data_IF_123116598407
#
_entry.id   IF_123116598407
#
_cell.length_a   1.000
_cell.length_b   1.000
_cell.length_c   1.000
_cell.angle_alpha   90.00
_cell.angle_beta   90.00
_cell.angle_gamma   90.00
#
_symmetry.space_group_name_H-M   'P 1'
#
loop_
_entity.id
_entity.type
_entity.pdbx_description
1 polymer ?
#
# COMPACT_ATOMS: atom_id res chain seq x y z
N UNK A 1 15.85 -26.54 -3.91
CA UNK A 1 15.69 -26.32 -2.46
C UNK A 1 14.25 -25.75 -2.11
N UNK A 2 13.62 -26.24 -1.08
CA UNK A 2 11.88 -25.86 -0.63
C UNK A 2 11.90 -24.67 -0.64
N UNK A 3 11.12 -23.83 -1.50
CA UNK A 3 10.51 -22.49 -0.78
C UNK A 3 10.18 -22.36 0.32
N UNK A 4 10.84 -22.08 1.47
CA UNK A 4 10.55 -22.37 2.34
C UNK A 4 8.66 -21.58 3.10
N UNK A 5 8.46 -22.90 2.81
CA UNK A 5 6.60 -22.69 3.35
C UNK A 5 6.36 -22.08 4.80
N UNK A 6 7.28 -21.35 5.67
CA UNK A 6 7.42 -20.94 6.55
C UNK A 6 7.50 -19.11 6.28
N UNK A 7 8.57 -18.38 5.29
CA UNK A 7 8.92 -17.13 4.66
C UNK A 7 6.87 -16.56 4.11
N UNK A 8 6.71 -17.42 3.24
CA UNK A 8 5.40 -16.98 3.32
C UNK A 8 3.92 -16.66 4.01
N UNK A 9 4.38 -18.45 4.66
CA UNK A 9 3.69 -18.19 6.05
C UNK A 9 3.62 -17.21 6.93
N UNK A 10 5.08 -16.55 6.88
CA UNK A 10 4.84 -15.68 7.97
C UNK A 10 4.37 -14.33 7.71
N UNK A 11 4.74 -13.90 6.78
CA UNK A 11 4.46 -12.56 5.37
C UNK A 11 2.59 -12.88 5.41
N UNK A 12 1.98 -14.19 5.55
CA UNK A 12 0.78 -13.93 5.17
C UNK A 12 0.24 -13.75 6.33
N UNK A 13 0.25 -14.52 7.70
CA UNK A 13 0.05 -14.27 9.38
C UNK A 13 0.22 -12.95 9.51
N UNK A 14 1.24 -12.50 9.09
CA UNK A 14 1.42 -10.74 9.42
C UNK A 14 0.51 -9.89 8.74
N UNK A 15 0.28 -10.40 7.37
CA UNK A 15 -1.34 -9.89 6.22
C UNK A 15 -2.54 -10.10 7.32
N UNK A 16 -2.79 -11.20 7.52
CA UNK A 16 -4.01 -11.47 8.10
C UNK A 16 -4.47 -10.89 9.73
N UNK A 17 -2.99 -10.40 10.08
CA UNK A 17 -3.36 -9.90 11.80
C UNK A 17 -4.19 -8.50 11.39
N UNK A 18 -3.62 -8.09 10.24
CA UNK A 18 -3.93 -6.59 10.13
C UNK A 18 -5.49 -6.39 9.53
N UNK A 19 -5.24 -7.44 8.69
CA UNK A 19 -7.09 -7.35 8.23
C UNK A 19 -7.89 -8.14 8.84
N UNK A 20 -8.02 -9.25 9.89
CA UNK A 20 -8.32 -9.54 10.24
C UNK A 20 -9.49 -8.73 10.95
N UNK A 21 -8.91 -7.73 12.10
CA UNK A 21 -9.80 -7.01 12.82
C UNK A 21 -10.63 -5.73 12.20
N UNK A 22 -9.84 -5.03 10.84
CA UNK A 22 -10.59 -4.36 10.35
C UNK A 22 -11.90 -5.34 9.34
N UNK A 23 -11.35 -6.46 8.96
CA UNK A 23 -12.56 -6.84 8.66
C UNK A 23 -13.71 -6.81 9.53
N UNK A 24 -13.64 -7.84 11.05
CA UNK A 24 -14.48 -7.81 12.12
C UNK A 24 -14.94 -6.73 12.47
N UNK A 25 -14.30 -5.61 12.53
CA UNK A 25 -14.57 -4.65 12.32
C UNK A 25 -15.88 -4.20 11.53
N UNK A 26 -15.19 -4.12 10.72
CA UNK A 26 -16.66 -3.74 9.44
C UNK A 26 -17.76 -4.58 9.30
N UNK A 27 -17.97 -5.51 9.38
CA UNK A 27 -18.87 -6.86 9.77
C UNK A 27 -19.48 -6.69 11.03
N UNK A 28 -18.80 -6.28 12.09
CA UNK A 28 -19.54 -5.54 12.99
C UNK A 28 -20.54 -4.33 12.97
N UNK A 29 -20.21 -3.65 12.44
CA UNK A 29 -20.78 -2.56 12.34
C UNK A 29 -22.12 -2.49 11.30
N UNK A 30 -21.43 -3.51 10.24
CA UNK A 30 -22.45 -3.77 9.13
C UNK A 30 -23.85 -4.55 10.03
N UNK A 31 -23.45 -5.74 10.87
CA UNK A 31 -24.38 -6.11 11.50
C UNK A 31 -25.30 -5.48 12.49
N UNK A 32 -24.74 -4.71 13.21
CA UNK A 32 -25.48 -3.34 14.31
C UNK A 32 -25.92 -2.08 13.80
N UNK A 33 -25.28 -1.96 12.90
CA UNK A 33 -25.80 -0.30 11.94
C UNK A 33 -26.44 -0.22 10.89
N UNK A 34 -26.57 -1.45 10.39
CA UNK A 34 -27.24 -1.83 8.87
C UNK A 34 -28.64 -0.82 8.63
N UNK A 35 -29.15 0.15 7.83
CA UNK A 35 -30.49 0.63 7.97
C UNK A 35 -30.43 1.92 8.07
N UNK A 36 -29.22 2.02 9.06
CA UNK A 36 -29.37 3.72 9.18
C UNK A 36 -28.43 5.20 8.53
N UNK A 37 -29.10 6.18 8.46
CA UNK A 37 -28.27 7.62 8.14
C UNK A 37 -27.56 7.90 9.30
N UNK A 38 -26.44 7.99 8.99
CA UNK A 38 -25.34 8.39 10.28
C UNK A 38 -24.56 10.04 10.06
N UNK A 39 -25.13 10.12 8.78
CA UNK A 39 -24.39 11.59 8.24
C UNK A 39 -24.57 12.00 6.93
N UNK A 40 -24.62 13.62 6.86
CA UNK A 40 -24.73 14.25 5.48
C UNK A 40 -23.17 15.24 5.81
N UNK A 41 -23.00 15.05 4.21
CA UNK A 41 -21.91 15.15 3.62
C UNK A 41 -21.95 16.65 2.88
N UNK A 42 -21.45 17.64 3.39
CA UNK A 42 -21.80 19.11 2.97
C UNK A 42 -21.29 19.27 1.00
N UNK A 43 -20.71 18.45 0.72
CA UNK A 43 -20.21 18.43 -0.78
C UNK A 43 -21.42 17.82 -1.40
N UNK A 44 -21.85 17.85 -2.65
CA UNK A 44 -22.61 17.17 -4.05
C UNK A 44 -21.73 15.71 -4.34
N UNK A 45 -22.46 14.51 -4.44
CA UNK A 45 -21.94 13.48 -4.65
C UNK A 45 -22.44 12.94 -5.85
N UNK A 46 -21.76 12.12 -6.53
CA UNK A 46 -22.44 12.11 -7.99
C UNK A 46 -23.14 10.31 -7.55
N UNK A 47 -23.95 9.95 -8.16
CA UNK A 47 -25.43 8.60 -8.13
C UNK A 47 -24.21 7.71 -8.40
N UNK A 48 -23.48 7.78 -8.64
CA UNK A 48 -22.14 6.21 -8.71
C UNK A 48 -21.82 6.00 -7.51
N UNK A 49 -21.60 6.93 -6.90
CA UNK A 49 -21.13 6.76 -5.21
C UNK A 49 -22.61 5.63 -4.13
N UNK A 50 -24.08 6.01 -4.46
CA UNK A 50 -25.00 5.65 -3.86
C UNK A 50 -24.68 4.38 -3.46
N UNK A 51 -24.43 3.46 -4.73
CA UNK A 51 -24.43 1.72 -4.37
C UNK A 51 -23.27 1.37 -3.25
N UNK A 52 -22.39 2.59 -3.22
CA UNK A 52 -21.19 2.37 -2.08
C UNK A 52 -21.22 3.03 -0.44
N UNK A 53 -21.92 3.85 -0.73
CA UNK A 53 -21.91 5.08 0.59
C UNK A 53 -23.41 4.67 1.39
N UNK A 54 -24.46 4.15 0.47
CA UNK A 54 -25.99 4.14 1.08
C UNK A 54 -26.03 2.21 0.73
N UNK A 55 -25.06 1.40 1.11
CA UNK A 55 -24.84 -0.04 1.15
C UNK A 55 -25.78 -0.30 2.27
N UNK A 56 -26.98 -1.10 2.41
CA UNK A 56 -28.20 -1.26 3.50
C UNK A 56 -29.17 -0.36 3.82
N UNK A 57 -29.41 0.59 2.92
CA UNK A 57 -30.35 1.34 3.03
C UNK A 57 -31.28 1.23 1.72
N UNK A 58 -32.47 0.87 2.19
CA UNK A 58 -33.67 0.15 1.04
C UNK A 58 -34.37 1.74 0.93
N UNK A 59 -33.61 3.33 0.40
CA UNK A 59 -34.95 4.17 -0.06
C UNK A 59 -34.34 4.60 -1.00
N UNK A 60 -34.64 4.21 -2.52
CA UNK A 60 -35.09 5.01 -3.45
C UNK A 60 -34.59 6.44 -3.60
N UNK A 61 -35.32 7.09 -2.86
CA UNK A 61 -35.71 8.76 -3.03
C UNK A 61 -35.18 9.11 -1.74
N UNK A 62 -34.16 8.55 -1.37
CA UNK A 62 -32.96 9.34 -0.68
C UNK A 62 -31.44 10.04 -1.33
N UNK A 63 -31.14 11.28 -1.03
CA UNK A 63 -29.90 11.76 -1.51
C UNK A 63 -29.23 11.41 -1.29
N UNK A 64 -27.91 11.02 -2.31
CA UNK A 64 -26.41 10.52 -2.21
C UNK A 64 -25.57 11.24 -1.37
N UNK A 65 -25.84 12.46 -0.58
CA UNK A 65 -25.64 12.93 0.04
C UNK A 65 -25.62 12.18 1.73
N UNK A 66 -26.68 11.67 1.69
CA UNK A 66 -26.75 10.72 3.18
C UNK A 66 -26.04 9.34 3.07
N UNK A 67 -25.18 9.15 4.39
CA UNK A 67 -24.25 8.34 4.30
C UNK A 67 -24.44 6.98 5.56
N UNK A 68 -24.37 6.16 5.00
CA UNK A 68 -24.89 4.87 6.06
C UNK A 68 -23.50 4.58 7.11
N UNK A 69 -23.76 3.92 7.79
CA UNK A 69 -23.10 3.54 8.90
C UNK A 69 -21.59 3.05 8.36
N UNK A 70 -21.39 2.17 7.58
CA UNK A 70 -20.36 1.27 6.87
C UNK A 70 -19.62 2.37 6.30
N UNK A 71 -20.25 2.82 5.18
CA UNK A 71 -19.50 3.99 4.78
C UNK A 71 -19.17 5.00 5.59
N UNK A 72 -19.08 5.09 6.52
CA UNK A 72 -18.70 6.14 7.92
C UNK A 72 -17.46 5.83 8.34
N UNK A 73 -17.54 4.31 8.98
CA UNK A 73 -16.65 3.75 8.80
C UNK A 73 -15.27 3.63 7.83
N UNK A 74 -15.07 3.05 6.50
CA UNK A 74 -14.93 3.33 5.33
C UNK A 74 -13.78 4.72 5.20
N UNK A 75 -14.47 5.60 5.90
CA UNK A 75 -14.41 7.62 5.36
C UNK A 75 -13.27 7.73 6.43
N UNK A 76 -13.78 7.14 8.14
CA UNK A 76 -12.57 7.01 9.30
C UNK A 76 -11.42 6.17 8.76
N UNK A 77 -11.54 5.58 8.28
CA UNK A 77 -10.39 4.07 7.49
C UNK A 77 -9.41 4.84 6.73
N UNK A 78 -9.88 5.35 5.76
CA UNK A 78 -9.17 5.86 4.96
C UNK A 78 -8.73 7.45 5.53
N UNK A 79 -9.39 8.38 5.74
CA UNK A 79 -9.26 9.47 6.28
C UNK A 79 -8.08 9.90 7.41
N UNK A 80 -8.24 8.88 8.89
CA UNK A 80 -7.64 8.70 9.57
C UNK A 80 -5.72 8.28 8.68
N UNK A 81 -5.25 7.53 7.93
CA UNK A 81 -4.20 7.24 7.56
C UNK A 81 -3.55 8.03 7.50
N UNK A 82 -3.70 9.20 7.02
CA UNK A 82 -2.94 10.27 6.68
C UNK A 82 -2.62 10.80 8.36
N UNK A 83 -3.67 10.84 9.31
CA UNK A 83 -3.15 11.54 10.67
C UNK A 83 -2.75 10.63 11.11
N UNK A 84 -2.86 9.28 11.27
CA UNK A 84 -1.56 8.13 12.02
C UNK A 84 -0.72 8.35 11.29
N UNK A 85 -0.24 8.44 9.71
CA UNK A 85 1.44 8.62 9.90
C UNK A 85 2.28 9.50 10.10
N UNK A 86 1.21 11.23 10.60
CA UNK A 86 1.71 12.02 11.13
C UNK A 86 2.16 11.83 12.59
N UNK A 87 0.96 11.14 13.45
CA UNK A 87 1.17 11.06 14.66
C UNK A 87 2.02 9.82 15.24
N UNK A 88 2.12 8.64 14.51
CA UNK A 88 3.29 7.55 15.02
C UNK A 88 4.04 7.43 14.01
N UNK A 89 5.12 8.54 12.63
CA UNK A 89 5.33 8.37 12.27
C UNK A 89 5.58 7.36 11.12
N UNK A 90 6.14 7.61 9.77
CA UNK A 90 6.26 6.55 8.76
C UNK A 90 6.13 5.03 8.75
N UNK A 91 7.26 5.20 9.92
CA UNK A 91 7.83 3.37 10.42
C UNK A 91 6.73 2.80 10.98
N UNK A 92 5.29 3.16 11.28
CA UNK A 92 4.14 2.81 12.00
C UNK A 92 3.16 2.78 10.83
N UNK A 93 2.91 3.61 10.02
CA UNK A 93 1.91 3.43 9.28
C UNK A 93 2.02 2.64 8.12
N UNK A 94 3.30 1.52 7.79
CA UNK A 94 3.26 0.23 7.59
C UNK A 94 2.67 -0.98 7.63
N UNK A 95 1.71 -0.59 8.97
CA UNK A 95 1.22 -1.60 9.57
C UNK A 95 -0.08 -1.34 9.23
N UNK A 96 -0.62 0.05 8.87
CA UNK A 96 -2.17 0.49 8.43
C UNK A 96 -2.01 0.77 6.74
N UNK A 97 -1.26 0.20 6.15
CA UNK A 97 -1.16 0.65 4.81
C UNK A 97 -1.96 -0.55 3.57
N UNK A 98 -3.16 -1.01 4.26
CA UNK A 98 -4.15 -1.57 3.46
C UNK A 98 -3.78 -2.05 1.90
N UNK A 99 -3.91 -0.48 1.45
CA UNK A 99 -4.05 -0.40 0.26
C UNK A 99 -2.45 -0.80 -0.46
N UNK A 100 -1.32 -0.90 -0.07
CA UNK A 100 -0.32 -1.62 -0.25
C UNK A 100 -0.49 -3.17 0.05
N UNK A 101 -1.16 -3.61 1.34
CA UNK A 101 -1.34 -4.82 1.04
C UNK A 101 -1.93 -5.53 0.24
N UNK A 102 -3.30 -4.80 -0.50
CA UNK A 102 -4.04 -5.37 -1.45
C UNK A 102 -3.01 -5.10 -2.76
N UNK A 103 -2.41 -4.33 -3.16
CA UNK A 103 -1.57 -4.09 -4.05
C UNK A 103 -0.49 -5.58 -3.86
N UNK A 104 0.48 -5.65 -3.07
CA UNK A 104 1.07 -6.79 -2.76
C UNK A 104 0.30 -8.07 -2.90
N UNK A 105 -0.82 -8.00 -2.62
CA UNK A 105 -1.41 -9.50 -2.61
C UNK A 105 -2.00 -9.68 -3.95
N UNK A 106 -2.44 -8.63 -5.16
CA UNK A 106 -2.47 -8.90 -6.11
C UNK A 106 -1.19 -9.17 -7.07
N UNK A 107 -0.12 -9.18 -6.08
CA UNK A 107 1.16 -8.94 -6.87
C UNK A 107 1.71 -10.49 -6.39
N UNK A 108 1.10 -11.03 -5.34
CA UNK A 108 1.22 -12.52 -4.75
C UNK A 108 0.91 -13.35 -5.25
N UNK A 109 -0.58 -13.28 -5.86
CA UNK A 109 -1.63 -14.04 -6.70
C UNK A 109 -1.18 -14.28 -8.05
N UNK A 110 -0.12 -13.40 -8.21
CA UNK A 110 0.53 -13.00 -9.48
C UNK A 110 1.84 -13.72 -9.28
N UNK A 111 2.54 -13.94 -8.37
CA UNK A 111 3.80 -14.57 -7.75
C UNK A 111 3.74 -15.99 -6.80
N UNK A 112 2.55 -16.24 -6.36
CA UNK A 112 2.73 -17.26 -5.54
C UNK A 112 2.91 -18.88 -6.26
N UNK A 113 3.85 -19.14 -7.55
CA UNK A 113 4.04 -19.91 -8.66
C UNK A 113 5.44 -19.13 -9.07
N UNK A 114 6.03 -18.27 -8.66
CA UNK A 114 7.76 -18.29 -9.07
C UNK A 114 8.80 -19.54 -8.50
N UNK A 115 8.75 -20.31 -9.82
CA UNK A 115 9.51 -21.26 -9.29
C UNK A 115 11.04 -21.01 -9.43
N UNK A 116 11.65 -20.80 -8.37
CA UNK A 116 12.88 -20.70 -7.90
C UNK A 116 13.87 -20.77 -8.89
N UNK A 117 14.04 -21.89 -9.73
CA UNK A 117 14.93 -22.51 -10.92
C UNK A 117 14.50 -21.57 -11.91
N UNK A 118 13.48 -21.11 -12.48
CA UNK A 118 13.17 -20.23 -13.24
C UNK A 118 13.49 -18.65 -13.04
N UNK A 119 13.17 -18.57 -11.80
CA UNK A 119 13.61 -17.37 -11.46
C UNK A 119 15.18 -17.26 -11.06
N UNK A 120 15.85 -18.18 -10.84
CA UNK A 120 17.55 -18.17 -10.98
C UNK A 120 17.85 -17.96 -12.23
N UNK A 121 17.38 -18.67 -13.09
CA UNK A 121 17.52 -18.63 -14.87
C UNK A 121 17.37 -17.01 -15.41
N UNK A 122 16.27 -16.44 -14.76
CA UNK A 122 15.97 -15.12 -15.50
C UNK A 122 17.03 -14.34 -14.56
N UNK A 123 17.41 -14.37 -13.67
CA UNK A 123 18.25 -13.23 -12.86
C UNK A 123 20.05 -13.38 -13.71
N UNK A 124 20.10 -15.00 -13.82
CA UNK A 124 21.53 -15.30 -14.75
C UNK A 124 20.92 -14.70 -15.96
N UNK A 125 20.19 -14.84 -16.67
CA UNK A 125 20.26 -14.25 -18.25
C UNK A 125 19.91 -12.44 -17.70
N UNK A 126 19.70 -12.13 -17.21
CA UNK A 126 19.52 -10.35 -16.59
C UNK A 126 21.19 -10.00 -16.46
N UNK A 127 21.99 -11.05 -15.40
CA UNK A 127 23.29 -10.49 -15.12
C UNK A 127 24.56 -11.21 -16.11
N UNK A 128 23.84 -12.03 -17.14
CA UNK A 128 24.80 -12.61 -18.44
C UNK A 128 24.24 -10.90 -19.68
N UNK A 129 23.40 -10.15 -19.67
CA UNK A 129 23.30 -8.72 -19.98
C UNK A 129 24.15 -7.45 -19.50
N UNK A 130 24.65 -7.93 -18.56
CA UNK A 130 24.82 -6.62 -17.83
C UNK A 130 26.48 -6.90 -18.22
N UNK A 131 26.62 -5.70 -19.16
CA UNK A 131 27.84 -5.47 -19.51
C UNK A 131 28.46 -5.36 -18.67
N UNK A 132 29.96 -5.38 -18.09
CA UNK A 132 30.99 -4.47 -17.30
C UNK A 132 31.37 -3.52 -17.88
N UNK A 133 31.21 -2.00 -17.22
CA UNK A 133 31.27 -0.70 -17.82
C UNK A 133 32.71 -0.36 -16.92
N UNK A 134 33.25 -0.01 -17.43
CA UNK A 134 34.38 0.46 -16.59
C UNK A 134 34.36 1.99 -16.70
N UNK A 135 33.52 2.03 -17.48
CA UNK A 135 33.14 4.13 -17.43
C UNK A 135 33.25 4.64 -16.12
N UNK A 136 32.87 3.77 -15.22
CA UNK A 136 33.10 4.35 -13.47
C UNK A 136 34.36 4.52 -13.09
N UNK A 137 35.23 3.93 -13.63
CA UNK A 137 36.60 3.71 -13.38
C UNK A 137 37.26 5.03 -13.93
N UNK A 138 37.15 4.92 -15.46
CA UNK A 138 37.88 6.02 -16.39
C UNK A 138 37.10 7.09 -15.99
N UNK A 139 38.13 8.28 -15.65
CA UNK A 139 37.99 9.65 -15.33
C UNK A 139 37.46 9.68 -13.76
N UNK A 140 37.61 8.50 -13.02
CA UNK A 140 37.48 8.88 -11.81
C UNK A 140 38.49 9.81 -10.90
N UNK A 141 40.08 9.84 -11.52
CA UNK A 141 41.06 10.74 -10.59
C UNK A 141 40.38 12.38 -10.78
N UNK A 142 40.48 12.14 -12.77
CA UNK A 142 39.74 13.39 -13.08
C UNK A 142 39.11 14.27 -12.29
N UNK A 143 37.69 13.35 -11.49
CA UNK A 143 36.57 13.71 -11.24
C UNK A 143 36.96 14.12 -10.21
N UNK A 144 37.31 13.46 -9.29
CA UNK A 144 38.17 13.84 -7.92
C UNK A 144 39.34 14.31 -7.62
N UNK A 145 39.80 15.07 -8.57
CA UNK A 145 40.87 16.28 -8.64
C UNK A 145 39.94 17.65 -8.73
N UNK A 146 38.95 17.53 -9.37
CA UNK A 146 37.70 18.62 -10.02
C UNK A 146 36.77 18.70 -8.58
N UNK A 147 36.78 17.69 -7.62
CA UNK A 147 35.91 17.93 -6.95
C UNK A 147 36.79 18.37 -5.34
N UNK A 148 37.84 17.72 -5.23
CA UNK A 148 39.19 18.60 -4.39
C UNK A 148 39.61 20.23 -4.88
N UNK A 149 39.97 20.44 -5.98
CA UNK A 149 40.16 21.78 -6.52
C UNK A 149 38.37 22.57 -5.97
N UNK A 150 37.45 21.84 -6.20
CA UNK A 150 36.43 22.64 -5.85
C UNK A 150 36.31 23.01 -4.06
N UNK A 151 36.42 22.22 -3.19
CA UNK A 151 36.53 22.10 -2.25
C UNK A 151 37.63 23.16 -1.46
N UNK A 152 38.87 23.39 -2.14
CA UNK A 152 40.13 24.13 -1.97
C UNK A 152 39.50 25.68 -1.97
N UNK A 153 38.61 25.93 -2.99
CA UNK A 153 38.42 27.37 -3.59
C UNK A 153 36.87 27.47 -2.72
N UNK A 154 36.57 26.97 -1.57
CA UNK A 154 35.59 27.11 -1.12
C UNK A 154 35.75 26.94 0.19
N UNK A 155 37.02 27.10 0.69
CA UNK A 155 37.64 26.99 2.36
C UNK A 155 38.38 28.20 2.32
N UNK A 156 38.84 28.78 1.51
CA UNK A 156 39.44 30.37 1.54
C UNK A 156 38.78 31.62 1.71
#
# INVERSE_FOLDING_TARGET
MMSDPTMMMDMLKKNVHMIVPQMLTGAWVNFFFSGFVIAKIPFPLTQRFRTMLQRGIDLQSLDVTYVSSLSWYFLNLFGLRGLNQLLLGASASEAIDDTKLMGMQQQMMMGAGMDTSKAYAAELQQMELMRHSTAAMEGFEARAAATLAALERRGG
#
